data_IF_619890698566
#
_entry.id   IF_619890698566
#
_cell.length_a   1.000
_cell.length_b   1.000
_cell.length_c   1.000
_cell.angle_alpha   90.00
_cell.angle_beta   90.00
_cell.angle_gamma   90.00
#
_symmetry.space_group_name_H-M   'P 1'
#
loop_
_entity.id
_entity.type
_entity.pdbx_description
1 polymer ?
#
# COMPACT_ATOMS: atom_id res chain seq x y z
N UNK A 1 39.54 -44.36 -23.48
CA UNK A 1 38.85 -44.08 -24.71
C UNK A 1 37.47 -43.25 -24.95
N UNK A 2 37.52 -41.92 -25.09
CA UNK A 2 36.78 -40.82 -25.49
C UNK A 2 35.59 -40.69 -24.94
N UNK A 3 35.07 -40.12 -24.19
CA UNK A 3 34.75 -38.26 -24.09
C UNK A 3 33.58 -37.96 -24.63
N UNK A 4 32.51 -37.41 -24.15
CA UNK A 4 31.49 -36.77 -24.95
C UNK A 4 31.14 -35.38 -23.90
N UNK A 5 31.81 -34.80 -23.41
CA UNK A 5 31.57 -33.53 -22.96
C UNK A 5 30.52 -32.33 -23.84
N UNK A 6 29.00 -32.15 -23.65
CA UNK A 6 28.72 -31.58 -24.44
C UNK A 6 28.04 -29.99 -23.59
N UNK A 7 29.04 -29.53 -24.40
CA UNK A 7 28.92 -27.55 -23.75
C UNK A 7 27.89 -27.37 -24.64
N UNK A 8 26.96 -26.57 -23.95
CA UNK A 8 25.75 -25.86 -24.41
C UNK A 8 26.18 -24.13 -23.88
N UNK A 9 26.96 -23.24 -24.54
CA UNK A 9 26.97 -22.07 -24.52
C UNK A 9 26.25 -21.28 -25.84
N UNK A 10 25.29 -20.01 -25.12
CA UNK A 10 25.18 -18.46 -25.97
C UNK A 10 23.99 -18.87 -26.97
N UNK A 11 22.55 -18.00 -26.20
CA UNK A 11 22.83 -16.71 -26.84
C UNK A 11 21.86 -15.68 -26.18
N UNK A 12 22.52 -14.67 -25.34
CA UNK A 12 22.24 -13.34 -24.88
C UNK A 12 21.68 -12.41 -25.98
N UNK A 13 20.34 -12.47 -26.14
CA UNK A 13 19.54 -11.42 -26.93
C UNK A 13 20.18 -9.83 -26.29
N UNK A 14 20.89 -9.09 -27.03
CA UNK A 14 20.87 -7.61 -26.50
C UNK A 14 20.63 -7.50 -27.85
N UNK A 15 19.55 -6.41 -27.63
CA UNK A 15 19.33 -4.90 -28.55
C UNK A 15 18.15 -5.08 -29.03
N UNK A 16 17.26 -3.95 -27.95
CA UNK A 16 16.05 -3.05 -28.68
C UNK A 16 16.55 -1.59 -27.79
N UNK A 17 17.41 -0.84 -28.07
CA UNK A 17 17.39 0.47 -28.41
C UNK A 17 16.54 1.60 -29.00
N UNK A 18 15.66 1.72 -28.77
CA UNK A 18 14.92 2.74 -29.63
C UNK A 18 14.92 4.32 -28.99
N UNK A 19 15.92 4.94 -30.39
CA UNK A 19 16.15 6.69 -29.91
C UNK A 19 14.52 7.51 -30.16
N UNK A 20 14.64 8.07 -28.56
CA UNK A 20 13.90 9.17 -28.24
C UNK A 20 14.46 10.83 -29.51
N UNK A 21 13.25 11.06 -30.55
CA UNK A 21 13.09 12.48 -31.09
C UNK A 21 12.85 13.29 -30.24
N UNK A 22 13.89 14.44 -30.43
CA UNK A 22 13.10 16.03 -30.43
C UNK A 22 13.70 16.33 -31.17
N UNK A 23 12.25 17.10 -31.73
CA UNK A 23 12.06 18.56 -32.40
C UNK A 23 10.78 19.38 -32.20
N UNK A 24 11.56 20.56 -32.48
CA UNK A 24 11.25 21.97 -32.99
C UNK A 24 9.66 22.38 -31.71
N UNK A 25 9.84 23.51 -31.12
CA UNK A 25 10.33 24.96 -31.53
C UNK A 25 9.39 25.10 -32.93
N UNK A 26 8.84 26.50 -32.62
CA UNK A 26 8.82 28.02 -32.57
C UNK A 26 7.40 28.64 -32.34
N UNK A 27 6.58 29.38 -31.74
CA UNK A 27 6.50 30.62 -32.01
C UNK A 27 5.54 31.18 -30.85
N UNK A 28 5.78 32.41 -29.70
CA UNK A 28 5.65 33.52 -30.11
C UNK A 28 4.38 34.05 -30.35
N UNK A 29 3.77 34.93 -29.80
CA UNK A 29 3.82 36.05 -28.64
C UNK A 29 2.03 36.63 -28.26
N UNK A 30 2.34 37.54 -27.28
CA UNK A 30 1.72 38.71 -27.04
C UNK A 30 0.72 38.87 -26.17
N UNK A 31 1.84 39.34 -24.93
CA UNK A 31 1.06 40.76 -23.68
C UNK A 31 -0.03 41.71 -24.15
N UNK A 32 -0.94 41.86 -23.74
CA UNK A 32 -0.68 43.44 -22.98
C UNK A 32 -1.38 43.27 -21.85
N UNK A 33 -0.39 43.48 -20.39
CA UNK A 33 -1.02 44.86 -19.53
C UNK A 33 -2.38 44.70 -19.34
N UNK A 34 -2.77 44.34 -18.26
CA UNK A 34 -3.55 45.60 -17.40
C UNK A 34 -3.16 45.78 -15.70
N UNK A 35 -2.60 46.65 -15.24
CA UNK A 35 -2.19 46.97 -13.86
C UNK A 35 -3.21 47.15 -13.07
N UNK A 36 -3.86 46.13 -11.94
CA UNK A 36 -4.45 46.38 -11.26
C UNK A 36 -3.82 46.32 -9.69
N UNK A 37 -3.80 47.81 -9.14
CA UNK A 37 -3.16 47.88 -7.86
C UNK A 37 -3.91 47.69 -7.22
N UNK A 38 -4.23 47.62 -5.21
CA UNK A 38 -4.71 47.28 -4.48
C UNK A 38 -5.48 46.94 -4.44
N UNK A 39 -5.57 46.17 -2.95
CA UNK A 39 -5.11 46.32 -1.74
C UNK A 39 -5.00 45.27 -1.02
N UNK A 40 -3.85 45.29 -0.07
CA UNK A 40 -3.87 44.20 1.15
C UNK A 40 -4.59 44.70 2.40
N UNK A 41 -5.10 43.25 2.71
CA UNK A 41 -6.51 43.11 3.26
C UNK A 41 -5.92 43.37 4.73
N UNK A 42 -6.31 43.82 5.87
CA UNK A 42 -6.15 44.58 7.09
C UNK A 42 -5.79 43.48 7.92
N UNK A 43 -4.69 42.91 8.72
CA UNK A 43 -4.33 42.39 9.53
C UNK A 43 -5.39 42.21 10.83
N UNK A 44 -6.15 41.28 11.35
CA UNK A 44 -7.35 41.20 12.13
C UNK A 44 -6.36 40.95 13.67
N UNK A 45 -6.35 41.96 14.12
CA UNK A 45 -4.89 42.03 15.51
C UNK A 45 -5.65 41.50 16.97
N UNK A 46 -5.73 39.82 16.79
CA UNK A 46 -6.31 39.52 18.22
C UNK A 46 -5.36 39.74 19.72
N UNK A 47 -6.07 40.76 20.09
CA UNK A 47 -5.04 40.35 21.50
C UNK A 47 -4.49 39.00 22.25
N UNK A 48 -3.61 38.97 22.81
CA UNK A 48 -3.27 38.34 23.65
C UNK A 48 -3.66 38.26 25.14
N UNK A 49 -4.09 37.22 25.45
CA UNK A 49 -5.05 36.87 26.37
C UNK A 49 -5.40 35.79 26.91
N UNK A 50 -4.57 34.33 27.24
CA UNK A 50 -4.70 34.04 28.55
C UNK A 50 -3.81 32.80 28.83
N UNK A 51 -3.08 32.69 30.12
CA UNK A 51 -2.94 31.86 31.31
C UNK A 51 -1.58 30.98 30.06
N UNK A 52 -0.28 31.04 30.79
CA UNK A 52 0.97 30.33 31.37
C UNK A 52 -0.14 29.41 31.73
N UNK A 53 -0.35 28.25 31.59
CA UNK A 53 -0.99 27.11 31.84
C UNK A 53 -0.12 25.77 31.42
N UNK A 54 0.85 25.69 32.36
CA UNK A 54 1.66 24.46 32.58
C UNK A 54 1.77 23.44 32.04
N UNK A 55 1.97 23.04 30.66
CA UNK A 55 1.91 21.71 30.49
C UNK A 55 2.63 20.57 31.56
N UNK A 56 2.66 20.47 32.42
CA UNK A 56 2.78 19.46 33.14
C UNK A 56 2.70 18.37 32.16
N UNK A 57 4.02 17.60 31.92
CA UNK A 57 3.80 16.33 30.96
C UNK A 57 3.07 15.56 31.74
N UNK A 58 1.95 14.96 31.17
CA UNK A 58 1.17 13.84 31.56
C UNK A 58 2.60 12.73 30.94
N UNK A 59 3.40 12.29 31.22
CA UNK A 59 3.96 11.06 31.48
C UNK A 59 3.13 10.19 32.33
N UNK A 60 2.14 10.19 31.26
CA UNK A 60 1.29 8.68 31.11
C UNK A 60 2.65 7.47 31.03
N UNK A 61 2.46 7.01 31.98
CA UNK A 61 4.01 5.73 32.15
C UNK A 61 3.45 4.88 31.75
N UNK A 62 3.41 4.80 29.95
CA UNK A 62 3.65 3.89 29.04
C UNK A 62 4.66 2.67 29.83
N UNK A 63 4.36 2.10 30.22
CA UNK A 63 5.46 1.00 30.53
C UNK A 63 5.58 -0.02 29.18
N UNK A 64 4.98 0.52 28.40
CA UNK A 64 5.67 -0.12 27.31
C UNK A 64 7.06 0.13 26.74
N UNK A 65 7.98 -0.70 27.73
CA UNK A 65 9.49 -0.97 27.29
C UNK A 65 9.62 0.42 25.98
N UNK A 66 9.63 1.37 26.26
CA UNK A 66 10.63 2.62 25.07
C UNK A 66 11.40 1.89 24.23
N UNK A 67 11.00 1.57 23.04
CA UNK A 67 11.59 0.72 21.77
C UNK A 67 13.08 1.89 22.16
N UNK A 68 14.36 1.22 22.44
CA UNK A 68 15.43 1.87 22.61
C UNK A 68 16.00 1.38 21.14
N UNK A 69 16.36 2.59 20.39
CA UNK A 69 17.00 2.91 18.63
C UNK A 69 18.29 2.10 18.89
N UNK A 70 18.98 1.57 17.61
CA UNK A 70 19.76 0.63 17.21
C UNK A 70 21.21 1.61 17.59
N UNK A 71 20.79 2.91 17.36
CA UNK A 71 21.84 3.59 17.66
C UNK A 71 22.47 4.07 19.50
N UNK A 72 21.61 3.88 20.26
CA UNK A 72 21.74 3.96 22.02
C UNK A 72 22.25 1.95 22.24
N UNK A 73 22.08 1.31 21.12
CA UNK A 73 22.49 -0.17 21.47
C UNK A 73 24.01 -0.02 21.04
N UNK A 74 24.14 0.48 20.08
CA UNK A 74 25.85 0.79 19.32
C UNK A 74 26.53 1.64 20.47
N UNK A 75 26.34 3.16 21.02
CA UNK A 75 26.59 3.76 21.51
C UNK A 75 27.41 2.71 23.41
N UNK A 76 26.01 1.71 23.66
CA UNK A 76 26.22 1.00 25.05
C UNK A 76 27.63 -0.17 24.33
N UNK A 77 27.10 -0.32 22.86
CA UNK A 77 28.57 -1.87 23.39
C UNK A 77 29.72 -1.34 23.10
N UNK A 78 29.54 -0.28 23.14
CA UNK A 78 30.92 0.29 22.09
C UNK A 78 31.37 1.08 23.63
N UNK A 79 30.55 1.56 23.83
CA UNK A 79 31.15 1.72 25.95
C UNK A 79 31.38 0.98 26.50
N UNK A 80 30.40 -0.66 26.80
CA UNK A 80 31.42 -1.84 27.01
C UNK A 80 32.42 -2.20 26.87
N UNK A 81 32.62 -2.26 25.23
CA UNK A 81 33.98 -2.68 24.94
C UNK A 81 35.43 -1.94 25.17
N UNK A 82 34.80 -0.35 25.55
CA UNK A 82 36.26 0.41 26.15
C UNK A 82 35.91 0.29 27.91
N UNK A 83 35.36 -0.81 28.16
CA UNK A 83 34.98 -0.78 29.61
C UNK A 83 34.94 -0.05 30.52
N UNK A 84 33.90 0.83 29.73
CA UNK A 84 33.67 2.04 30.61
C UNK A 84 33.01 1.87 32.03
N UNK A 85 32.66 2.16 33.03
CA UNK A 85 31.57 1.74 34.43
C UNK A 85 29.85 1.89 34.17
N UNK A 86 29.62 1.13 34.34
CA UNK A 86 27.83 0.76 34.29
C UNK A 86 27.17 2.15 34.64
N UNK A 87 28.01 2.86 35.84
CA UNK A 87 27.15 4.20 36.67
C UNK A 87 27.43 5.12 35.34
N UNK A 88 28.38 5.38 34.54
CA UNK A 88 28.46 6.66 33.80
C UNK A 88 27.79 6.10 32.61
N UNK A 89 27.93 4.68 32.38
CA UNK A 89 27.21 4.57 30.73
C UNK A 89 25.59 5.07 31.06
N UNK A 90 25.13 4.51 32.33
CA UNK A 90 23.62 4.81 32.69
C UNK A 90 23.64 6.62 32.97
N UNK A 91 24.22 7.40 33.66
CA UNK A 91 24.35 8.73 33.34
C UNK A 91 24.45 9.45 31.80
N UNK A 92 25.04 9.03 31.22
CA UNK A 92 25.46 9.52 30.00
C UNK A 92 24.64 9.02 29.26
N UNK A 93 24.27 8.21 28.76
CA UNK A 93 22.91 8.10 27.85
C UNK A 93 21.72 8.01 28.09
N UNK A 94 21.28 8.07 29.41
CA UNK A 94 20.47 7.90 29.77
C UNK A 94 19.34 6.79 29.61
N UNK A 95 20.10 5.58 30.32
CA UNK A 95 19.59 4.17 30.13
C UNK A 95 19.48 3.74 31.47
N UNK A 96 18.48 2.60 31.56
CA UNK A 96 18.51 1.97 32.72
C UNK A 96 19.77 0.69 32.70
N UNK A 97 19.75 0.23 34.08
CA UNK A 97 20.52 -1.42 34.18
C UNK A 97 19.91 -2.43 33.38
N UNK A 98 18.58 -2.39 32.82
CA UNK A 98 18.00 -3.44 32.47
C UNK A 98 18.39 -3.62 31.11
N UNK A 99 18.29 -2.08 30.33
CA UNK A 99 18.71 -1.34 28.73
C UNK A 99 20.35 -2.22 28.46
N UNK A 100 21.30 -1.89 29.47
CA UNK A 100 22.60 -2.05 29.28
C UNK A 100 22.81 -4.16 29.45
N UNK A 101 22.20 -4.32 30.48
CA UNK A 101 22.11 -6.07 30.52
C UNK A 101 21.63 -6.39 29.26
N UNK A 102 20.21 -5.76 29.15
CA UNK A 102 19.87 -6.66 27.80
C UNK A 102 20.35 -6.15 26.46
N UNK A 103 21.21 -4.83 26.81
CA UNK A 103 22.01 -4.95 25.02
C UNK A 103 23.07 -5.66 25.28
N UNK A 104 23.95 -6.02 26.24
CA UNK A 104 25.54 -6.81 26.14
C UNK A 104 25.08 -8.26 25.55
N UNK A 105 23.95 -9.15 25.98
CA UNK A 105 23.63 -10.00 25.27
C UNK A 105 22.59 -10.07 23.81
N UNK A 106 22.21 -9.01 23.86
CA UNK A 106 20.73 -8.72 22.64
C UNK A 106 22.19 -8.06 21.15
N UNK A 107 21.11 -8.84 20.01
CA UNK A 107 21.82 -8.19 19.09
C UNK A 107 21.44 -6.45 18.73
N UNK A 108 22.52 -6.14 17.84
CA UNK A 108 22.48 -4.75 17.81
C UNK A 108 21.31 -3.90 16.88
N UNK A 109 20.73 -4.73 16.29
CA UNK A 109 19.69 -4.78 14.99
C UNK A 109 18.57 -5.55 16.01
N UNK A 110 17.49 -4.68 15.78
CA UNK A 110 16.37 -5.70 17.03
C UNK A 110 15.65 -6.73 15.61
N UNK A 111 15.66 -8.01 15.80
CA UNK A 111 14.83 -8.98 14.82
C UNK A 111 13.60 -9.01 14.97
N UNK A 112 12.84 -8.90 14.61
CA UNK A 112 11.52 -9.25 14.32
C UNK A 112 11.29 -10.79 14.55
N UNK A 113 10.40 -10.91 16.35
CA UNK A 113 10.74 -11.98 16.64
C UNK A 113 9.10 -12.97 15.74
N UNK A 114 8.34 -12.04 16.05
CA UNK A 114 6.94 -12.41 14.89
C UNK A 114 6.42 -11.60 14.44
N UNK A 115 6.36 -12.87 13.51
CA UNK A 115 5.65 -12.12 11.97
C UNK A 115 3.91 -12.18 12.46
N UNK A 116 3.21 -11.38 11.64
CA UNK A 116 1.83 -11.11 11.57
C UNK A 116 1.25 -12.52 11.12
N UNK A 117 0.07 -12.42 10.88
CA UNK A 117 -0.91 -13.59 10.65
C UNK A 117 -0.57 -13.85 9.29
N UNK A 118 -0.23 -15.03 9.09
CA UNK A 118 -0.56 -15.63 7.40
C UNK A 118 -1.90 -15.05 7.49
N UNK A 119 -1.97 -15.76 5.81
CA UNK A 119 -2.89 -15.97 5.28
C UNK A 119 -3.88 -17.41 5.19
N UNK A 120 -5.06 -16.86 5.74
CA UNK A 120 -5.70 -18.50 6.06
C UNK A 120 -5.89 -18.97 4.60
N UNK A 121 -6.18 -18.93 3.41
CA UNK A 121 -5.91 -19.62 2.31
C UNK A 121 -4.75 -20.05 2.12
N UNK A 122 -3.81 -21.28 1.43
CA UNK A 122 -2.96 -21.59 1.31
C UNK A 122 -2.69 -21.55 -0.07
N UNK A 123 -1.73 -21.65 -0.58
CA UNK A 123 -1.09 -21.80 -2.14
C UNK A 123 -2.10 -22.18 -3.40
N UNK A 124 -2.05 -23.49 -2.97
CA UNK A 124 -3.23 -24.66 -3.81
C UNK A 124 -4.47 -24.48 -3.60
N UNK A 125 -5.37 -23.95 -2.22
CA UNK A 125 -6.76 -23.34 -2.40
C UNK A 125 -6.76 -21.94 -3.05
N UNK A 126 -5.85 -20.94 -3.28
CA UNK A 126 -5.76 -20.08 -3.67
C UNK A 126 -5.99 -20.51 -5.77
N UNK A 127 -5.09 -21.68 -6.24
CA UNK A 127 -5.43 -21.76 -7.50
C UNK A 127 -6.63 -22.11 -7.76
N UNK A 128 -7.03 -23.29 -6.99
CA UNK A 128 -8.34 -23.70 -7.36
C UNK A 128 -9.70 -22.98 -7.19
N UNK A 129 -9.57 -21.37 -6.15
CA UNK A 129 -10.47 -20.52 -6.25
C UNK A 129 -10.02 -19.61 -7.80
N UNK A 130 -8.79 -19.35 -8.35
CA UNK A 130 -8.53 -18.68 -9.25
C UNK A 130 -9.55 -19.72 -10.47
N UNK A 131 -9.25 -20.85 -10.75
CA UNK A 131 -9.25 -21.69 -11.61
C UNK A 131 -10.72 -21.18 -12.01
N UNK A 132 -11.21 -21.62 -10.27
CA UNK A 132 -13.09 -21.89 -10.54
C UNK A 132 -13.59 -20.34 -10.80
N UNK A 133 -13.11 -19.52 -10.64
CA UNK A 133 -13.10 -17.65 -10.66
C UNK A 133 -13.27 -17.85 -12.68
N UNK A 134 -12.30 -18.33 -12.81
CA UNK A 134 -11.86 -18.31 -14.69
C UNK A 134 -13.35 -18.90 -15.59
N UNK A 135 -13.35 -20.44 -14.59
CA UNK A 135 -13.88 -21.56 -15.79
C UNK A 135 -14.95 -21.28 -15.91
N UNK A 136 -15.90 -19.43 -15.37
CA UNK A 136 -17.00 -19.22 -16.09
C UNK A 136 -17.34 -17.67 -15.59
N UNK A 137 -17.73 -16.43 -16.61
CA UNK A 137 -18.22 -15.18 -16.82
C UNK A 137 -18.91 -14.86 -15.07
N UNK A 138 -19.84 -15.75 -14.86
CA UNK A 138 -20.86 -15.64 -14.19
C UNK A 138 -20.33 -16.02 -12.69
N UNK A 139 -19.44 -17.05 -12.26
CA UNK A 139 -18.64 -16.98 -11.25
C UNK A 139 -17.62 -15.77 -10.33
N UNK A 140 -17.46 -14.96 -11.66
CA UNK A 140 -17.19 -13.29 -11.30
C UNK A 140 -17.62 -12.64 -10.26
N UNK A 141 -19.28 -12.67 -10.86
CA UNK A 141 -20.64 -11.73 -10.07
C UNK A 141 -20.84 -12.52 -8.75
N UNK A 142 -20.79 -13.82 -8.46
CA UNK A 142 -20.99 -14.58 -6.94
C UNK A 142 -20.60 -13.50 -5.78
N UNK A 143 -21.70 -13.47 -4.79
CA UNK A 143 -21.24 -12.71 -3.21
C UNK A 143 -20.25 -13.71 -2.78
N UNK A 144 -19.31 -13.00 -2.04
CA UNK A 144 -18.20 -13.50 -1.63
C UNK A 144 -18.78 -14.71 -0.24
N UNK A 145 -19.97 -13.94 -0.10
CA UNK A 145 -20.10 -14.84 1.63
C UNK A 145 -21.00 -16.37 0.36
N UNK A 146 -21.63 -16.56 -0.55
CA UNK A 146 -21.71 -17.46 -1.07
C UNK A 146 -20.37 -18.69 -2.18
N UNK A 147 -19.83 -18.42 -2.10
CA UNK A 147 -18.66 -18.41 -2.73
C UNK A 147 -17.88 -19.99 -1.85
N UNK A 148 -18.14 -20.10 -0.38
CA UNK A 148 -17.79 -21.12 0.14
C UNK A 148 -19.29 -22.26 -0.19
N UNK A 149 -20.12 -22.30 -0.52
CA UNK A 149 -21.35 -22.80 -0.87
C UNK A 149 -20.51 -23.71 -2.10
N UNK A 150 -20.23 -23.08 -2.91
CA UNK A 150 -19.30 -23.52 -4.22
C UNK A 150 -18.39 -24.74 -4.18
N UNK A 151 -17.30 -23.94 -3.19
CA UNK A 151 -16.27 -24.43 -2.59
C UNK A 151 -16.13 -24.42 -1.15
N UNK A 152 -16.84 -25.83 -0.60
CA UNK A 152 -16.96 -25.28 0.17
C UNK A 152 -15.42 -25.88 1.64
N UNK A 153 -14.44 -26.22 1.37
CA UNK A 153 -13.06 -26.66 1.76
C UNK A 153 -12.23 -24.85 1.65
N UNK A 154 -13.05 -23.86 0.96
CA UNK A 154 -12.34 -22.60 1.09
C UNK A 154 -13.00 -21.86 2.63
N UNK A 155 -12.17 -20.78 3.06
CA UNK A 155 -12.37 -20.03 4.83
C UNK A 155 -13.76 -19.07 4.25
N UNK A 156 -14.27 -18.46 5.35
CA UNK A 156 -14.91 -17.86 5.36
C UNK A 156 -14.71 -16.32 4.47
N UNK A 157 -15.75 -15.37 4.02
CA UNK A 157 -15.40 -14.28 2.90
C UNK A 157 -14.13 -13.04 3.64
N UNK A 158 -14.04 -13.17 4.51
CA UNK A 158 -12.42 -12.27 4.76
C UNK A 158 -11.35 -13.11 4.08
N UNK A 159 -11.15 -14.39 4.32
CA UNK A 159 -9.93 -15.72 3.64
C UNK A 159 -10.20 -15.34 2.38
N UNK A 160 -11.44 -15.77 1.94
CA UNK A 160 -11.53 -15.39 0.03
C UNK A 160 -11.10 -14.20 -0.43
N UNK A 161 -11.45 -13.24 0.35
CA UNK A 161 -11.37 -11.73 -0.08
C UNK A 161 -9.83 -11.31 -0.04
N UNK A 162 -9.12 -11.87 0.71
CA UNK A 162 -7.40 -11.37 1.27
C UNK A 162 -7.08 -12.37 0.18
N UNK A 163 -7.32 -13.76 -0.24
CA UNK A 163 -7.16 -14.43 -1.23
C UNK A 163 -7.32 -13.81 -2.79
N UNK A 164 -7.87 -13.50 -3.13
CA UNK A 164 -8.58 -12.75 -4.38
C UNK A 164 -7.33 -11.53 -4.77
N UNK A 165 -7.44 -10.75 -3.59
CA UNK A 165 -6.47 -9.57 -3.31
C UNK A 165 -5.13 -10.11 -3.65
N UNK A 166 -3.81 -10.90 -3.04
CA UNK A 166 -3.50 -11.63 -3.12
C UNK A 166 -3.01 -12.84 -4.41
N UNK A 167 -3.78 -12.95 -5.41
CA UNK A 167 -3.69 -13.47 -6.75
C UNK A 167 -3.89 -12.21 -7.59
N UNK A 168 -3.84 -11.17 -7.12
CA UNK A 168 -3.67 -9.95 -7.91
C UNK A 168 -5.43 -10.18 -9.08
N UNK A 169 -5.84 -10.37 -8.68
CA UNK A 169 -7.10 -10.63 -9.74
C UNK A 169 -8.41 -9.82 -9.15
N UNK A 170 -8.46 -8.87 -10.12
CA UNK A 170 -9.86 -8.21 -9.65
C UNK A 170 -10.98 -8.42 -10.26
N UNK A 171 -12.02 -8.62 -9.86
CA UNK A 171 -13.21 -8.80 -9.71
C UNK A 171 -14.01 -7.29 -10.51
N UNK A 172 -14.22 -7.72 -11.32
CA UNK A 172 -15.19 -6.41 -12.14
C UNK A 172 -16.67 -6.41 -11.20
N UNK A 173 -16.55 -5.55 -10.59
CA UNK A 173 -18.04 -5.14 -10.33
C UNK A 173 -18.71 -4.18 -11.33
N UNK A 174 -19.91 -4.63 -12.06
CA UNK A 174 -20.17 -3.75 -13.04
C UNK A 174 -20.29 -2.29 -12.01
N UNK A 175 -20.33 -1.63 -13.15
CA UNK A 175 -20.19 -0.20 -12.88
C UNK A 175 -21.48 -0.04 -12.36
N UNK A 176 -21.74 0.94 -11.46
CA UNK A 176 -23.48 1.04 -10.97
C UNK A 176 -23.84 1.81 -12.22
N UNK A 177 -24.57 1.50 -13.11
CA UNK A 177 -24.90 2.53 -14.67
C UNK A 177 -25.03 3.51 -13.97
N UNK A 178 -24.44 4.52 -14.28
CA UNK A 178 -24.99 6.07 -13.57
C UNK A 178 -26.65 6.63 -14.18
N UNK A 179 -27.09 6.68 -12.87
CA UNK A 179 -28.29 7.19 -12.58
C UNK A 179 -27.67 8.56 -13.53
N UNK A 180 -27.83 9.05 -14.02
CA UNK A 180 -27.66 10.61 -15.06
C UNK A 180 -29.66 10.72 -14.73
N UNK A 181 -29.75 11.89 -14.11
CA UNK A 181 -30.80 12.63 -13.50
C UNK A 181 -30.95 13.82 -14.61
N UNK A 182 -30.08 13.89 -15.88
CA UNK A 182 -30.25 14.69 -16.80
C UNK A 182 -31.70 13.93 -17.43
N UNK A 183 -32.68 14.47 -17.95
CA UNK A 183 -33.91 14.47 -18.63
C UNK A 183 -33.49 13.82 -20.14
N UNK A 184 -32.44 14.39 -20.98
CA UNK A 184 -32.36 14.46 -21.94
C UNK A 184 -31.57 12.68 -22.11
N UNK A 185 -30.78 11.97 -21.11
CA UNK A 185 -29.92 10.73 -20.84
C UNK A 185 -31.30 9.93 -20.43
N UNK A 186 -32.58 10.44 -19.58
CA UNK A 186 -33.43 9.33 -19.49
C UNK A 186 -34.47 8.96 -20.71
N UNK A 187 -34.50 9.94 -21.57
CA UNK A 187 -35.41 9.66 -22.22
C UNK A 187 -34.86 8.83 -23.88
N UNK A 188 -33.74 9.20 -23.91
CA UNK A 188 -32.80 8.36 -24.97
C UNK A 188 -32.51 6.67 -24.81
N UNK A 189 -32.42 6.60 -23.22
CA UNK A 189 -32.23 5.23 -22.14
C UNK A 189 -33.97 4.56 -22.78
N UNK A 190 -34.77 5.08 -22.45
CA UNK A 190 -36.60 5.23 -22.83
C UNK A 190 -36.58 4.65 -23.86
N UNK A 191 -36.18 5.82 -25.21
CA UNK A 191 -36.69 5.76 -26.50
C UNK A 191 -35.57 4.07 -26.56
N UNK A 192 -34.35 3.61 -26.25
CA UNK A 192 -33.52 2.35 -27.08
C UNK A 192 -34.42 1.28 -26.06
N UNK A 193 -35.03 1.64 -25.18
CA UNK A 193 -35.87 -0.10 -24.51
C UNK A 193 -37.05 -0.19 -25.11
N UNK A 194 -37.95 1.15 -25.70
CA UNK A 194 -38.86 0.50 -26.78
C UNK A 194 -38.43 0.07 -28.32
N UNK A 195 -37.36 0.34 -28.31
CA UNK A 195 -36.60 -0.40 -29.38
C UNK A 195 -36.32 -1.63 -29.10
N UNK A 196 -35.69 -2.01 -28.26
CA UNK A 196 -35.39 -3.03 -27.92
C UNK A 196 -36.21 -4.03 -27.76
N UNK A 197 -37.50 -3.35 -27.53
CA UNK A 197 -38.90 -4.45 -27.62
C UNK A 197 -38.92 -5.25 -29.01
N UNK A 198 -38.70 -4.10 -30.43
CA UNK A 198 -39.17 -4.64 -31.46
C UNK A 198 -37.68 -5.69 -32.10
N UNK A 199 -37.02 -5.75 -30.88
CA UNK A 199 -35.53 -6.73 -31.77
C UNK A 199 -36.23 -8.28 -32.00
N UNK A 200 -35.20 -8.66 -33.32
CA UNK A 200 -35.86 -10.35 -32.98
C UNK A 200 -34.87 -10.85 -32.36
N UNK A 201 -35.72 -11.72 -31.53
CA UNK A 201 -35.23 -12.87 -30.35
C UNK A 201 -34.28 -13.78 -30.70
N UNK A 202 -34.26 -13.72 -32.46
CA UNK A 202 -33.67 -15.15 -32.61
C UNK A 202 -31.91 -14.78 -32.59
N UNK A 203 -31.67 -15.75 -31.70
CA UNK A 203 -30.47 -16.05 -30.95
C UNK A 203 -29.90 -16.81 -32.34
N UNK A 204 -28.71 -16.34 -33.05
CA UNK A 204 -27.76 -17.29 -33.73
C UNK A 204 -26.52 -17.74 -33.36
#
# INVERSE_FOLDING_TARGET
MNESQQTMQSQISRDDYRPVTPELLIHSQLLPDSLIALQPSPSLFVPDSQADSSQESNTSSDWRRTDYTRDKRLQIQTALLFKIPLPQIKETLDVTNDQIYYTKYHRLTPQKTRAGRHAKLHIPEKIQLKEWLLSSPSHRHVAYSKIPHFLPQLGGKQAIRTAIDGINYCRRISRKKGFSDDPKVCQERLDLAEDGSTWPRLRV
#
